data_IF_405808349560
#
_entry.id   IF_405808349560
#
_cell.length_a   1.000
_cell.length_b   1.000
_cell.length_c   1.000
_cell.angle_alpha   90.00
_cell.angle_beta   90.00
_cell.angle_gamma   90.00
#
_symmetry.space_group_name_H-M   'P 1'
#
loop_
_entity.id
_entity.type
_entity.pdbx_description
1 polymer ?
#
# COMPACT_ATOMS: atom_id res chain seq x y z
N UNK A 1 47.74 49.85 -1.96
CA UNK A 1 46.44 49.36 -2.45
C UNK A 1 46.14 48.10 -2.16
N UNK A 2 46.39 47.02 -1.39
CA UNK A 2 46.73 45.92 -0.25
C UNK A 2 45.95 45.48 0.60
N UNK A 3 44.61 45.43 0.80
CA UNK A 3 43.91 45.66 1.88
C UNK A 3 42.36 45.06 1.96
N UNK A 4 41.73 45.40 0.85
CA UNK A 4 40.30 45.16 0.47
C UNK A 4 40.08 43.89 -0.13
N UNK A 5 41.24 43.35 -0.77
CA UNK A 5 40.83 42.10 -1.36
C UNK A 5 40.36 40.89 -0.29
N UNK A 6 40.58 40.88 0.84
CA UNK A 6 40.96 40.00 1.94
C UNK A 6 39.03 39.27 2.47
N UNK A 7 38.62 40.68 2.37
CA UNK A 7 36.72 40.79 2.87
C UNK A 7 35.89 40.31 1.68
N UNK A 8 36.36 40.06 0.57
CA UNK A 8 35.24 39.61 -0.67
C UNK A 8 35.37 38.26 -0.73
N UNK A 9 36.63 37.33 -0.03
CA UNK A 9 36.89 36.43 0.04
C UNK A 9 35.69 35.08 1.27
N UNK A 10 35.56 36.08 2.32
CA UNK A 10 34.91 35.54 3.60
C UNK A 10 33.59 35.60 3.68
N UNK A 11 33.07 35.96 2.78
CA UNK A 11 31.39 36.04 2.03
C UNK A 11 31.30 34.67 0.79
N UNK A 12 31.81 34.48 0.82
CA UNK A 12 31.78 33.05 -0.54
C UNK A 12 31.35 31.79 0.40
N UNK A 13 32.09 31.86 1.77
CA UNK A 13 32.82 30.54 2.85
C UNK A 13 31.11 30.15 3.65
N UNK A 14 30.41 31.60 3.29
CA UNK A 14 28.73 31.35 4.41
C UNK A 14 27.62 30.75 3.50
N UNK A 15 28.02 31.01 2.17
CA UNK A 15 26.30 30.54 1.88
C UNK A 15 26.89 28.34 1.02
N UNK A 16 28.16 28.44 1.57
CA UNK A 16 28.03 26.86 0.92
C UNK A 16 27.40 25.99 1.99
N UNK A 17 27.36 26.23 3.14
CA UNK A 17 26.62 25.78 4.12
C UNK A 17 25.24 25.13 4.34
N UNK A 18 24.37 26.09 3.85
CA UNK A 18 23.31 25.90 3.81
C UNK A 18 22.27 25.00 2.82
N UNK A 19 23.37 24.73 1.89
CA UNK A 19 22.81 23.67 0.77
C UNK A 19 22.92 22.19 1.17
N UNK A 20 24.07 22.08 1.93
CA UNK A 20 24.70 20.90 2.40
C UNK A 20 23.52 20.46 3.79
N UNK A 21 23.52 21.16 4.15
CA UNK A 21 22.01 21.34 5.62
C UNK A 21 20.78 20.71 5.07
N UNK A 22 21.10 21.19 4.21
CA UNK A 22 19.32 21.13 3.52
C UNK A 22 19.40 20.51 3.03
N UNK A 23 20.18 19.40 1.79
CA UNK A 23 20.53 18.36 1.48
C UNK A 23 20.19 17.18 2.53
N UNK A 24 21.00 17.15 3.96
CA UNK A 24 21.02 15.93 4.77
C UNK A 24 19.52 15.87 5.29
N UNK A 25 18.87 16.99 5.60
CA UNK A 25 17.56 17.41 6.92
C UNK A 25 16.58 16.68 5.25
N UNK A 26 16.57 16.90 4.15
CA UNK A 26 16.07 16.47 2.72
C UNK A 26 15.87 15.10 3.19
N UNK A 27 16.71 14.87 3.25
CA UNK A 27 17.37 13.20 3.08
C UNK A 27 16.90 12.13 4.28
N UNK A 28 16.67 12.92 5.54
CA UNK A 28 15.82 12.45 6.64
C UNK A 28 14.86 12.37 6.63
N UNK A 29 13.62 13.47 6.24
CA UNK A 29 12.32 13.43 5.75
C UNK A 29 12.38 12.65 4.91
N UNK A 30 12.91 12.61 3.71
CA UNK A 30 12.45 11.41 2.73
C UNK A 30 12.67 9.93 3.38
N UNK A 31 13.54 9.53 4.37
CA UNK A 31 13.41 8.53 4.44
C UNK A 31 12.13 7.88 5.73
N UNK A 32 11.66 8.86 6.58
CA UNK A 32 10.51 8.96 7.33
C UNK A 32 9.28 8.96 6.59
N UNK A 33 9.30 9.28 5.27
CA UNK A 33 8.18 9.34 3.96
C UNK A 33 8.31 7.97 3.46
N UNK A 34 8.97 6.91 3.38
CA UNK A 34 9.47 6.14 2.53
C UNK A 34 9.13 4.68 3.60
N UNK A 35 9.52 4.89 5.02
CA UNK A 35 8.97 4.18 6.15
C UNK A 35 7.40 4.53 6.27
N UNK A 36 6.76 5.46 6.63
CA UNK A 36 5.45 5.67 6.43
C UNK A 36 4.64 4.99 5.45
N UNK A 37 4.99 5.24 4.14
CA UNK A 37 4.44 5.26 2.97
C UNK A 37 4.40 3.13 2.75
N UNK A 38 5.44 2.81 2.62
CA UNK A 38 5.65 1.17 2.68
C UNK A 38 5.07 0.27 3.89
N UNK A 39 4.78 1.24 4.81
CA UNK A 39 3.85 0.22 6.11
C UNK A 39 2.57 1.31 5.82
N UNK A 40 2.14 1.66 4.96
CA UNK A 40 0.99 1.74 4.77
C UNK A 40 0.40 3.05 6.26
N UNK A 41 1.14 3.30 6.83
CA UNK A 41 0.60 4.31 7.40
C UNK A 41 0.04 5.97 6.75
N UNK A 42 -0.74 5.84 6.02
CA UNK A 42 -1.17 6.55 5.22
C UNK A 42 -1.41 8.49 6.05
N UNK A 43 -2.18 7.87 7.19
CA UNK A 43 -2.70 9.23 8.30
C UNK A 43 -1.24 9.93 8.63
N UNK A 44 -0.56 9.46 8.91
CA UNK A 44 0.91 9.59 9.72
C UNK A 44 1.16 10.33 8.65
N UNK A 45 1.73 9.56 7.30
CA UNK A 45 2.23 10.38 6.15
C UNK A 45 1.48 11.46 5.95
N UNK A 46 0.39 11.59 5.70
CA UNK A 46 -0.60 13.20 5.06
C UNK A 46 -0.05 14.17 6.26
N UNK A 47 0.18 13.68 7.50
CA UNK A 47 0.28 14.68 8.84
C UNK A 47 1.56 15.00 8.38
N UNK A 48 2.76 14.50 8.31
CA UNK A 48 3.78 15.02 8.94
C UNK A 48 3.87 15.63 7.39
N UNK A 49 3.46 15.37 5.71
CA UNK A 49 3.78 16.05 4.83
C UNK A 49 3.27 17.49 5.07
N UNK A 50 1.91 17.38 5.52
CA UNK A 50 1.29 18.65 5.99
C UNK A 50 2.36 19.74 6.67
N UNK A 51 2.80 19.40 7.80
CA UNK A 51 3.68 19.56 8.72
C UNK A 51 4.83 20.16 8.32
N UNK A 52 5.29 19.42 7.59
CA UNK A 52 6.53 19.50 6.86
C UNK A 52 6.62 20.84 5.82
N UNK A 53 5.22 20.91 4.97
CA UNK A 53 4.57 21.73 4.38
C UNK A 53 4.34 23.45 5.02
N UNK A 54 4.31 23.56 6.05
CA UNK A 54 4.39 24.38 6.88
C UNK A 54 5.90 24.99 7.23
N UNK A 55 6.96 24.27 7.26
CA UNK A 55 8.03 24.63 8.27
C UNK A 55 8.78 24.59 6.89
N UNK A 56 8.96 24.40 5.66
CA UNK A 56 10.08 24.07 4.34
C UNK A 56 9.28 24.52 3.49
N UNK A 57 7.60 24.64 3.24
CA UNK A 57 7.17 25.09 2.26
C UNK A 57 7.04 23.64 1.24
N UNK A 58 6.19 24.23 -0.03
CA UNK A 58 6.03 23.33 -0.79
C UNK A 58 7.20 23.18 -1.97
N UNK A 59 7.94 21.68 -1.76
CA UNK A 59 9.07 21.49 -2.33
C UNK A 59 8.76 19.91 -2.76
N UNK A 60 9.74 19.83 -4.16
CA UNK A 60 9.64 18.56 -4.87
C UNK A 60 9.39 17.77 -3.90
N UNK A 61 9.77 17.36 -2.79
CA UNK A 61 9.83 16.01 -2.07
C UNK A 61 8.40 15.73 -1.28
N UNK A 62 7.78 17.07 -1.28
CA UNK A 62 6.30 16.80 -0.56
C UNK A 62 5.51 16.78 -1.81
N UNK A 63 5.84 17.21 -3.00
CA UNK A 63 4.65 17.49 -3.96
C UNK A 63 4.69 15.39 -4.57
N UNK A 64 6.04 15.32 -4.50
CA UNK A 64 6.37 13.84 -5.16
C UNK A 64 5.19 12.72 -3.83
N UNK A 65 5.68 13.39 -2.45
CA UNK A 65 4.75 11.82 -1.49
C UNK A 65 3.32 12.40 -1.44
N UNK A 66 3.27 13.75 -1.70
CA UNK A 66 1.67 13.63 -2.23
C UNK A 66 0.95 12.87 -2.97
N UNK A 67 1.25 12.93 -4.16
CA UNK A 67 0.92 12.33 -5.55
C UNK A 67 1.16 10.89 -4.69
N UNK A 68 2.15 10.37 -4.65
CA UNK A 68 2.49 8.71 -4.16
C UNK A 68 0.98 8.58 -3.11
N UNK A 69 0.72 9.32 -1.99
CA UNK A 69 -0.18 9.09 -0.69
C UNK A 69 -1.47 9.12 -1.62
N UNK A 70 -2.21 10.19 -2.42
CA UNK A 70 -3.31 9.82 -2.99
C UNK A 70 -3.53 8.35 -4.15
N UNK A 71 -2.33 7.98 -4.64
CA UNK A 71 -2.21 7.03 -5.36
C UNK A 71 -2.37 5.58 -4.49
N UNK A 72 -1.99 5.64 -2.98
CA UNK A 72 -1.79 4.67 -2.29
C UNK A 72 -2.87 4.59 -1.93
N UNK A 73 -3.94 5.81 -1.27
CA UNK A 73 -5.10 5.87 -0.86
C UNK A 73 -6.22 5.52 -1.75
N UNK A 74 -5.97 5.63 -3.23
CA UNK A 74 -7.03 4.62 -4.49
C UNK A 74 -6.92 3.00 -3.86
N UNK A 75 -5.19 2.48 -4.03
CA UNK A 75 -5.11 1.64 -3.88
C UNK A 75 -5.68 0.66 -3.07
N UNK A 76 -5.48 1.02 -1.73
CA UNK A 76 -6.27 1.19 -0.57
C UNK A 76 -7.92 0.37 -0.88
N UNK A 77 -8.32 1.61 -1.10
CA UNK A 77 -9.62 1.39 -1.59
C UNK A 77 -10.25 0.17 -2.56
N UNK A 78 -9.31 0.24 -3.57
CA UNK A 78 -9.56 -0.59 -4.78
C UNK A 78 -9.70 -1.91 -4.19
N UNK A 79 -8.64 -2.74 -3.32
CA UNK A 79 -8.67 -3.77 -2.81
C UNK A 79 -9.56 -4.18 -1.50
N UNK A 80 -10.60 -3.22 -0.79
CA UNK A 80 -11.20 -3.32 0.15
C UNK A 80 -12.46 -3.14 -0.55
N UNK A 81 -12.64 -2.88 -1.60
CA UNK A 81 -13.62 -3.07 -2.11
C UNK A 81 -13.61 -4.17 -3.45
N UNK A 82 -12.77 -4.72 -3.86
CA UNK A 82 -12.53 -5.73 -4.43
C UNK A 82 -12.77 -7.19 -4.24
N UNK A 83 -12.35 -6.79 -2.01
CA UNK A 83 -12.98 -8.13 -1.29
C UNK A 83 -14.11 -8.19 -1.18
N UNK A 84 -14.90 -7.24 -0.63
CA UNK A 84 -16.09 -7.01 -0.43
C UNK A 84 -16.98 -7.53 -1.89
N UNK A 85 -16.79 -6.98 -2.96
CA UNK A 85 -17.48 -7.29 -4.71
C UNK A 85 -17.09 -9.25 -4.90
N UNK A 86 -16.01 -9.39 -3.85
CA UNK A 86 -15.96 -10.85 -4.39
C UNK A 86 -16.63 -11.98 -3.21
N UNK A 87 -16.50 -10.96 -1.94
CA UNK A 87 -17.85 -11.76 -0.58
C UNK A 87 -19.22 -11.87 -1.59
N UNK A 88 -19.42 -10.83 -2.22
CA UNK A 88 -20.89 -10.79 -2.28
C UNK A 88 -21.54 -11.42 -3.59
N UNK A 89 -20.21 -11.45 -4.63
CA UNK A 89 -20.81 -12.49 -5.86
C UNK A 89 -20.77 -14.36 -5.12
N UNK A 90 -19.58 -14.97 -4.40
CA UNK A 90 -19.40 -15.52 -4.24
C UNK A 90 -20.61 -16.11 -3.41
N UNK A 91 -21.19 -15.24 -2.37
CA UNK A 91 -22.90 -15.64 -1.86
C UNK A 91 -23.91 -15.54 -2.61
N UNK A 92 -24.07 -14.88 -4.04
CA UNK A 92 -24.68 -15.40 -5.01
C UNK A 92 -24.71 -16.39 -6.08
N UNK A 93 -23.80 -17.27 -6.17
CA UNK A 93 -22.74 -18.06 -6.28
C UNK A 93 -21.99 -18.12 -7.49
N UNK A 94 -21.43 -16.74 -7.80
CA UNK A 94 -20.72 -16.19 -8.86
C UNK A 94 -19.43 -16.10 -8.16
N UNK A 95 -18.58 -16.93 -9.50
CA UNK A 95 -17.23 -17.57 -8.93
C UNK A 95 -16.29 -16.44 -9.91
N UNK A 96 -16.73 -15.79 -10.62
CA UNK A 96 -16.07 -15.10 -11.58
C UNK A 96 -14.84 -13.94 -11.01
N UNK A 97 -15.09 -13.19 -10.22
CA UNK A 97 -14.38 -11.98 -9.78
C UNK A 97 -12.99 -12.75 -8.95
N UNK A 98 -13.17 -13.14 -7.93
CA UNK A 98 -12.39 -14.44 -7.29
C UNK A 98 -11.21 -15.22 -8.62
N UNK A 99 -12.12 -16.00 -9.50
CA UNK A 99 -11.15 -16.15 -10.84
C UNK A 99 -10.33 -15.28 -11.44
N UNK A 100 -10.62 -14.10 -11.97
CA UNK A 100 -10.24 -12.83 -12.64
C UNK A 100 -9.10 -12.48 -12.08
N UNK A 101 -9.32 -12.40 -10.53
CA UNK A 101 -8.40 -12.03 -9.27
C UNK A 101 -7.33 -12.92 -9.19
N UNK A 102 -7.23 -14.03 -8.70
CA UNK A 102 -6.42 -15.24 -8.57
C UNK A 102 -4.90 -14.82 -10.06
N UNK A 103 -4.06 -14.88 -9.98
CA UNK A 103 -2.94 -14.19 -10.35
C UNK A 103 -2.97 -15.81 -11.09
N UNK A 104 -2.05 -15.82 -12.13
CA UNK A 104 -1.69 -16.95 -13.35
C UNK A 104 -0.86 -17.79 -12.69
N UNK A 105 -0.98 -19.09 -12.12
CA UNK A 105 -0.11 -20.34 -11.76
C UNK A 105 -1.03 -21.53 -11.42
N UNK A 106 -0.25 -22.68 -11.85
CA UNK A 106 -0.80 -23.90 -12.01
C UNK A 106 -1.74 -23.88 -10.65
N UNK A 107 -1.13 -23.43 -9.55
CA UNK A 107 -1.75 -23.87 -8.20
C UNK A 107 -3.05 -23.23 -8.21
N UNK A 108 -3.07 -21.96 -8.51
CA UNK A 108 -4.55 -21.29 -8.95
C UNK A 108 -5.52 -21.52 -9.69
N UNK A 109 -4.94 -22.42 -11.04
CA UNK A 109 -6.01 -22.73 -11.86
C UNK A 109 -6.76 -23.93 -10.92
N UNK A 110 -5.93 -24.49 -10.65
CA UNK A 110 -6.47 -25.89 -9.98
C UNK A 110 -7.74 -25.64 -8.47
N UNK A 111 -7.38 -24.20 -8.39
CA UNK A 111 -7.87 -23.47 -7.10
C UNK A 111 -9.31 -23.05 -7.37
N UNK A 112 -9.46 -22.35 -8.54
CA UNK A 112 -10.60 -21.98 -9.45
C UNK A 112 -11.12 -22.79 -9.54
N UNK A 113 -10.70 -24.42 -10.34
CA UNK A 113 -12.13 -24.90 -10.85
C UNK A 113 -12.51 -25.70 -10.21
N UNK A 114 -12.02 -25.72 -8.42
CA UNK A 114 -12.46 -26.71 -7.35
C UNK A 114 -13.35 -25.64 -6.69
N UNK A 115 -12.95 -24.55 -6.70
CA UNK A 115 -14.06 -23.07 -5.93
C UNK A 115 -15.35 -23.33 -7.14
N UNK A 116 -14.99 -23.45 -7.97
CA UNK A 116 -16.36 -23.45 -9.14
C UNK A 116 -17.69 -24.34 -8.82
N UNK A 117 -16.85 -25.15 -8.20
CA UNK A 117 -17.50 -26.77 -7.44
C UNK A 117 -18.51 -26.24 -6.48
N UNK A 118 -17.70 -24.96 -5.40
CA UNK A 118 -18.79 -25.23 -4.41
C UNK A 118 -19.99 -24.30 -4.76
N UNK A 119 -21.26 -24.85 -3.56
CA UNK A 119 -22.20 -23.24 -3.26
C UNK A 119 -22.15 -22.61 -2.13
N UNK A 120 -21.40 -21.24 -2.44
CA UNK A 120 -20.92 -20.60 -1.67
C UNK A 120 -22.44 -19.71 -1.05
N UNK A 121 -23.40 -19.70 -1.61
CA UNK A 121 -24.82 -19.21 -1.20
C UNK A 121 -25.68 -19.90 -0.06
N UNK A 122 -24.85 -21.10 0.62
CA UNK A 122 -25.29 -21.79 1.64
C UNK A 122 -23.95 -20.99 3.25
N UNK A 123 -23.30 -20.36 2.71
CA UNK A 123 -22.33 -20.07 3.61
C UNK A 123 -22.53 -18.42 3.96
N UNK A 124 -22.02 -18.49 5.24
CA UNK A 124 -21.59 -16.73 5.62
C UNK A 124 -19.82 -16.90 5.62
N UNK A 125 -19.65 -16.02 4.85
CA UNK A 125 -18.19 -15.22 4.34
C UNK A 125 -18.08 -14.30 5.40
N UNK A 126 -17.51 -14.30 6.41
CA UNK A 126 -16.23 -13.18 6.79
C UNK A 126 -15.19 -13.05 6.77
N UNK A 127 -14.74 -11.72 6.41
CA UNK A 127 -13.58 -10.99 6.15
C UNK A 127 -12.52 -10.51 6.84
N UNK A 128 -12.05 -10.48 7.56
CA UNK A 128 -10.61 -9.80 8.19
C UNK A 128 -10.46 -8.11 7.12
N UNK A 129 -10.34 -7.07 7.86
CA UNK A 129 -9.51 -5.90 7.70
C UNK A 129 -8.00 -6.53 6.98
N UNK A 130 -7.74 -5.75 5.11
CA UNK A 130 -6.43 -6.15 5.12
C UNK A 130 -5.53 -5.55 5.94
N UNK A 131 -4.41 -6.54 5.95
CA UNK A 131 -3.20 -5.75 6.44
C UNK A 131 -2.11 -5.37 5.24
N UNK A 132 -1.56 -4.14 5.00
CA UNK A 132 -0.84 -4.27 4.06
C UNK A 132 0.89 -3.63 4.76
N UNK A 133 1.42 -3.77 3.59
CA UNK A 133 2.88 -3.64 3.69
C UNK A 133 3.65 -4.07 1.91
N UNK A 134 4.28 -2.77 2.23
CA UNK A 134 5.10 -2.57 0.73
C UNK A 134 3.83 -2.97 -0.71
N UNK A 135 3.76 -3.13 -1.50
CA UNK A 135 2.63 -4.12 -2.92
C UNK A 135 2.43 -4.62 -2.17
N UNK A 136 2.22 -5.27 -0.82
CA UNK A 136 1.50 -7.26 -0.59
C UNK A 136 0.42 -6.14 0.28
N UNK A 137 -0.66 -7.21 0.62
CA UNK A 137 -1.63 -7.11 1.65
C UNK A 137 -2.15 -8.99 1.88
N UNK A 138 -2.69 -8.59 2.85
CA UNK A 138 -2.55 -9.79 3.22
C UNK A 138 -4.38 -9.97 4.38
N UNK A 139 -4.99 -11.10 4.02
CA UNK A 139 -6.23 -10.87 5.11
C UNK A 139 -6.51 -12.32 5.49
N UNK A 140 -7.47 -12.46 6.82
CA UNK A 140 -7.85 -13.86 7.08
C UNK A 140 -9.37 -13.78 6.61
N UNK A 141 -10.33 -14.92 5.62
CA UNK A 141 -11.40 -14.76 4.65
C UNK A 141 -12.06 -16.69 6.05
N UNK A 142 -12.96 -16.82 6.53
CA UNK A 142 -13.89 -17.61 6.89
C UNK A 142 -14.77 -17.83 6.30
N UNK A 143 -15.16 -18.99 5.85
CA UNK A 143 -16.52 -19.87 5.84
C UNK A 143 -16.64 -20.45 6.80
N UNK A 144 -17.66 -19.90 7.09
CA UNK A 144 -18.79 -20.40 7.57
C UNK A 144 -20.12 -21.81 7.06
N UNK A 145 -20.43 -22.63 7.95
CA UNK A 145 -21.28 -23.77 6.60
C UNK A 145 -22.04 -24.41 8.01
N UNK A 146 -22.51 -24.49 8.19
CA UNK A 146 -23.65 -25.45 9.47
C UNK A 146 -22.84 -24.93 10.51
N UNK A 147 -22.69 -25.91 11.51
CA UNK A 147 -21.73 -26.29 12.65
C UNK A 147 -19.69 -25.94 12.24
N UNK A 148 -19.77 -25.79 11.07
CA UNK A 148 -18.29 -26.10 10.29
C UNK A 148 -18.02 -24.29 10.00
N UNK A 149 -16.30 -24.02 10.65
CA UNK A 149 -15.84 -22.84 9.87
C UNK A 149 -14.39 -22.93 9.01
N UNK A 150 -13.96 -22.62 8.26
CA UNK A 150 -12.87 -22.89 7.62
C UNK A 150 -12.36 -21.89 7.56
N UNK A 151 -11.14 -21.45 7.81
CA UNK A 151 -10.23 -20.49 8.02
C UNK A 151 -9.12 -20.55 6.71
N UNK A 152 -8.93 -19.30 5.85
CA UNK A 152 -8.20 -19.31 4.72
C UNK A 152 -7.10 -18.11 4.85
N UNK A 153 -5.64 -17.90 5.04
CA UNK A 153 -5.02 -17.18 4.29
C UNK A 153 -5.35 -16.77 2.89
N UNK A 154 -5.88 -15.40 2.78
CA UNK A 154 -4.98 -15.21 1.38
C UNK A 154 -4.56 -13.82 1.32
N UNK A 155 -3.88 -13.99 0.37
CA UNK A 155 -2.53 -12.76 0.14
C UNK A 155 -2.69 -12.63 -1.26
N UNK A 156 -2.24 -11.06 -1.32
CA UNK A 156 -2.65 -10.42 -2.62
C UNK A 156 -1.10 -9.53 -2.93
N UNK A 157 -1.14 -9.21 -3.98
CA UNK A 157 -0.18 -8.65 -4.63
C UNK A 157 -0.43 -7.11 -5.42
N UNK A 158 0.09 -6.51 -5.52
CA UNK A 158 -0.27 -5.02 -6.33
C UNK A 158 0.56 -4.54 -7.24
N UNK A 159 -0.16 -5.25 -8.56
CA UNK A 159 1.38 -4.88 -9.76
C UNK A 159 0.36 -4.25 -10.63
N UNK A 160 0.67 -3.19 -11.26
CA UNK A 160 0.63 -2.47 -12.28
C UNK A 160 -0.92 -1.58 -11.54
N UNK A 161 -1.40 -1.21 -10.71
CA UNK A 161 -2.29 -1.25 -10.16
C UNK A 161 -3.41 -1.50 -10.36
N UNK A 162 -3.49 -2.90 -10.11
CA UNK A 162 -4.41 -4.11 -10.11
C UNK A 162 -3.58 -4.83 -8.65
N UNK A 163 -4.78 -5.78 -7.75
CA UNK A 163 -4.29 -6.54 -6.80
C UNK A 163 -4.78 -7.34 -8.13
N UNK A 164 -3.61 -8.63 -7.29
CA UNK A 164 -3.69 -9.66 -7.97
C UNK A 164 -3.64 -10.88 -6.64
N UNK A 165 -4.93 -11.83 -6.07
CA UNK A 165 -4.39 -12.67 -5.60
C UNK A 165 -3.34 -14.12 -5.22
N UNK A 166 -2.38 -13.55 -4.53
CA UNK A 166 -1.36 -14.83 -4.94
C UNK A 166 -1.21 -16.00 -3.93
N UNK A 167 -2.22 -16.01 -3.09
CA UNK A 167 -2.61 -17.23 -2.19
C UNK A 167 -3.72 -16.91 -1.87
N UNK A 168 -4.24 -18.19 -1.72
CA UNK A 168 -5.66 -18.41 -1.06
C UNK A 168 -4.96 -19.72 -0.45
N UNK A 169 -5.42 -20.30 0.74
CA UNK A 169 -5.22 -21.76 1.13
C UNK A 169 -5.44 -21.34 2.76
N UNK A 170 -6.02 -22.53 3.27
CA UNK A 170 -6.60 -23.22 4.17
C UNK A 170 -5.77 -22.92 5.49
N UNK A 171 -6.30 -22.30 6.47
CA UNK A 171 -5.14 -22.28 8.04
C UNK A 171 -5.11 -23.72 8.48
N UNK A 172 -4.54 -24.24 8.71
CA UNK A 172 -4.69 -25.56 9.76
C UNK A 172 -4.23 -25.44 11.14
#
# INVERSE_FOLDING_TARGET
MRKIFIWIISIFFLTGCSNLINKKVENEYEKQYVYLYENWELEKLKKQLNENKMIQGENPLIIKYQKLLTEREKDKNTLETLIEKIKIDLQNGDTESLQKTLNFSLKNVFLGKEIEKIDFSQMNIFVTKPKFYDKNASNITAFNFEDRTIYFDVKFLLEKGEWKITEFKERR
#
